data_IF_194726169153
#
_entry.id   IF_194726169153
#
_cell.length_a   1.000
_cell.length_b   1.000
_cell.length_c   1.000
_cell.angle_alpha   90.00
_cell.angle_beta   90.00
_cell.angle_gamma   90.00
#
_symmetry.space_group_name_H-M   'P 1'
#
loop_
_entity.id
_entity.type
_entity.pdbx_description
1 polymer ?
#
# COMPACT_ATOMS: atom_id res chain seq x y z
N UNK A 1 2.98 -11.95 1.45
CA UNK A 1 3.87 -12.57 0.57
C UNK A 1 3.33 -13.15 -0.13
N UNK A 2 3.65 -12.67 -1.84
CA UNK A 2 3.29 -13.19 -3.07
C UNK A 2 4.40 -14.55 -3.77
N UNK A 3 4.14 -15.74 -4.14
CA UNK A 3 5.13 -16.27 -4.48
C UNK A 3 4.21 -16.81 -5.94
N UNK A 4 5.10 -16.64 -7.21
CA UNK A 4 4.29 -16.91 -8.29
C UNK A 4 5.28 -17.46 -9.25
N UNK A 5 5.47 -18.96 -9.90
CA UNK A 5 5.91 -19.29 -10.70
C UNK A 5 5.23 -20.94 -11.01
N UNK A 6 6.76 -21.65 -12.15
CA UNK A 6 6.10 -22.53 -12.16
C UNK A 6 5.74 -23.95 -11.25
N UNK A 7 4.94 -24.49 -11.27
CA UNK A 7 4.60 -25.70 -10.02
C UNK A 7 5.60 -26.76 -9.46
N UNK A 8 6.71 -26.70 -10.73
CA UNK A 8 7.61 -28.20 -10.49
C UNK A 8 8.16 -28.07 -9.04
N UNK A 9 9.03 -27.45 -8.48
CA UNK A 9 9.61 -27.29 -7.09
C UNK A 9 8.79 -26.24 -6.43
N UNK A 10 7.83 -26.19 -6.27
CA UNK A 10 6.99 -25.09 -5.27
C UNK A 10 6.75 -24.95 -4.04
N UNK A 11 6.91 -26.67 -3.72
CA UNK A 11 7.15 -26.83 -2.09
C UNK A 11 8.56 -26.13 -1.55
N UNK A 12 9.31 -26.78 -2.38
CA UNK A 12 11.36 -26.78 -2.03
C UNK A 12 11.62 -25.18 -2.09
N UNK A 13 10.83 -24.83 -2.55
CA UNK A 13 11.19 -23.36 -2.86
C UNK A 13 10.47 -22.49 -1.54
N UNK A 14 8.76 -22.70 -1.43
CA UNK A 14 8.42 -22.16 -0.07
C UNK A 14 8.81 -22.70 1.16
N UNK A 15 9.21 -23.94 1.18
CA UNK A 15 10.15 -24.32 2.56
C UNK A 15 11.39 -23.13 2.63
N UNK A 16 12.22 -23.03 1.40
CA UNK A 16 13.41 -22.16 1.47
C UNK A 16 13.27 -20.75 2.18
N UNK A 17 12.06 -20.03 1.31
CA UNK A 17 11.61 -19.31 1.93
C UNK A 17 10.83 -18.92 3.64
N UNK A 18 10.29 -19.83 3.57
CA UNK A 18 9.77 -20.18 5.04
C UNK A 18 10.89 -20.25 6.18
N UNK A 19 12.13 -20.97 5.80
CA UNK A 19 13.50 -20.70 6.69
C UNK A 19 13.75 -19.72 6.88
N UNK A 20 14.36 -19.17 5.11
CA UNK A 20 14.91 -18.00 5.50
C UNK A 20 14.36 -16.96 6.14
N UNK A 21 13.08 -16.82 6.17
CA UNK A 21 11.96 -16.04 6.52
C UNK A 21 12.22 -15.79 8.57
N UNK A 22 12.02 -17.14 8.55
CA UNK A 22 12.21 -17.73 9.97
C UNK A 22 13.47 -17.36 10.69
N UNK A 23 14.54 -17.10 10.28
CA UNK A 23 15.95 -17.14 10.46
C UNK A 23 16.53 -15.60 10.17
N UNK A 24 15.31 -15.29 9.64
CA UNK A 24 16.58 -13.77 8.94
C UNK A 24 16.92 -13.10 10.11
N UNK A 25 18.40 -12.33 9.82
CA UNK A 25 18.68 -11.54 10.08
C UNK A 25 19.27 -10.07 9.13
N UNK A 26 19.40 -8.87 10.32
CA UNK A 26 19.80 -7.74 9.39
C UNK A 26 21.34 -7.87 9.12
N UNK A 27 21.68 -7.94 8.37
CA UNK A 27 23.04 -7.51 7.87
C UNK A 27 23.06 -5.89 7.69
N UNK A 28 24.13 -5.58 9.11
CA UNK A 28 24.40 -3.64 8.95
C UNK A 28 24.52 -3.51 8.02
N UNK A 29 25.91 -3.44 7.02
CA UNK A 29 26.11 -3.08 5.74
C UNK A 29 25.06 -3.35 4.84
N UNK A 30 24.50 -3.69 4.80
CA UNK A 30 23.63 -3.84 3.61
C UNK A 30 22.31 -3.02 4.63
N UNK A 31 21.49 -2.85 5.33
CA UNK A 31 20.85 -2.33 6.16
C UNK A 31 21.60 -0.22 5.92
N UNK A 32 22.55 -0.18 6.48
CA UNK A 32 22.77 1.44 6.57
C UNK A 32 22.98 1.52 4.56
N UNK A 33 22.66 0.73 3.77
CA UNK A 33 22.71 1.28 1.98
C UNK A 33 21.31 1.30 1.75
N UNK A 34 20.67 0.46 2.43
CA UNK A 34 18.52 0.41 2.36
C UNK A 34 18.30 1.53 3.13
N UNK A 35 18.65 1.47 4.04
CA UNK A 35 18.47 3.07 5.09
C UNK A 35 18.54 4.44 3.93
N UNK A 36 20.07 4.19 3.79
CA UNK A 36 20.37 5.65 3.09
C UNK A 36 19.16 5.84 1.64
N UNK A 37 19.49 4.73 0.83
CA UNK A 37 18.47 4.42 -0.48
C UNK A 37 17.08 5.16 0.22
N UNK A 38 16.09 4.27 0.75
CA UNK A 38 15.12 4.91 1.56
C UNK A 38 14.98 5.95 1.89
N UNK A 39 15.43 6.78 2.67
CA UNK A 39 15.95 8.03 2.82
C UNK A 39 16.05 8.67 1.56
N UNK A 40 16.44 8.45 0.82
CA UNK A 40 16.96 9.32 -0.30
C UNK A 40 15.57 9.30 -1.19
N UNK A 41 14.94 8.17 -1.12
CA UNK A 41 13.33 7.74 -2.22
C UNK A 41 12.44 8.95 -1.98
N UNK A 42 12.37 8.96 0.13
CA UNK A 42 11.63 10.06 0.69
C UNK A 42 11.95 11.34 0.43
N UNK A 43 12.66 11.97 0.27
CA UNK A 43 13.68 13.05 -0.02
C UNK A 43 13.33 13.63 -1.42
N UNK A 44 13.74 12.45 -2.44
CA UNK A 44 13.08 12.86 -3.89
C UNK A 44 11.63 12.83 -4.03
N UNK A 45 10.73 12.89 -3.17
CA UNK A 45 9.26 13.02 -3.07
C UNK A 45 9.04 13.97 -3.78
N UNK A 46 9.59 14.93 -2.74
CA UNK A 46 9.26 16.41 -3.03
C UNK A 46 9.42 17.18 -4.53
N UNK A 47 9.91 16.46 -4.99
CA UNK A 47 10.49 17.11 -6.86
C UNK A 47 9.64 15.93 -7.98
N UNK A 48 8.22 15.43 -7.05
CA UNK A 48 8.03 14.45 -8.14
C UNK A 48 6.48 15.73 -8.89
N UNK A 49 6.15 15.33 -9.78
CA UNK A 49 5.44 16.72 -10.12
C UNK A 49 4.20 17.01 -9.65
N UNK A 50 3.68 17.94 -9.75
CA UNK A 50 2.60 18.35 -9.37
C UNK A 50 1.12 17.83 -9.15
N UNK A 51 0.86 16.53 -9.44
CA UNK A 51 -0.49 15.88 -9.65
C UNK A 51 0.02 14.85 -8.80
N UNK A 52 0.91 14.22 -8.73
CA UNK A 52 1.66 13.34 -7.89
C UNK A 52 1.22 13.39 -6.86
N UNK A 53 1.98 15.02 -6.06
CA UNK A 53 1.75 14.88 -5.09
C UNK A 53 0.22 16.19 -4.62
N UNK A 54 -0.47 16.62 -5.72
CA UNK A 54 -1.39 16.54 -5.34
C UNK A 54 -2.41 14.83 -4.87
N UNK A 55 -2.17 13.71 -5.95
CA UNK A 55 -2.97 12.74 -5.45
C UNK A 55 -2.40 12.13 -3.79
N UNK A 56 -0.73 12.19 -4.24
CA UNK A 56 -0.01 11.83 -2.74
C UNK A 56 -0.86 12.65 -1.35
N UNK A 57 -1.14 13.95 -1.46
CA UNK A 57 -2.00 14.56 -0.17
C UNK A 57 -2.98 14.53 0.16
N UNK A 58 -4.20 14.36 -1.19
CA UNK A 58 -5.12 14.00 -1.25
C UNK A 58 -5.90 12.52 0.04
N UNK A 59 -4.23 11.27 -0.88
CA UNK A 59 -4.48 10.31 -0.13
C UNK A 59 -3.90 10.23 1.60
N UNK A 60 -3.57 11.05 1.44
CA UNK A 60 -3.01 11.11 3.36
C UNK A 60 -4.02 12.19 3.88
N UNK A 61 -4.50 12.70 3.46
CA UNK A 61 -5.96 13.75 4.38
C UNK A 61 -6.65 12.87 4.83
N UNK A 62 -7.67 11.75 3.55
CA UNK A 62 -8.70 10.88 3.57
C UNK A 62 -8.49 9.64 4.38
N UNK A 63 -7.06 9.40 4.72
CA UNK A 63 -6.91 8.26 5.57
C UNK A 63 -7.12 7.98 7.08
N UNK A 64 -7.66 7.61 7.72
CA UNK A 64 -7.51 7.73 9.07
C UNK A 64 -6.13 7.51 9.64
N UNK A 65 -5.74 6.55 8.69
CA UNK A 65 -3.92 5.94 10.08
C UNK A 65 -2.78 6.47 8.40
N UNK A 66 -2.51 7.76 8.37
CA UNK A 66 -1.78 7.64 7.16
C UNK A 66 -0.89 8.50 7.95
N UNK A 67 1.19 8.55 7.53
CA UNK A 67 2.35 9.03 7.94
C UNK A 67 2.58 10.00 6.27
N UNK A 68 3.49 11.34 6.94
CA UNK A 68 3.69 11.93 5.52
C UNK A 68 4.97 11.44 5.26
N UNK A 69 5.35 11.96 4.39
CA UNK A 69 7.22 12.07 4.09
C UNK A 69 8.12 12.23 5.19
N UNK A 70 7.52 13.56 5.78
CA UNK A 70 8.48 14.00 6.33
C UNK A 70 8.38 13.49 7.45
N UNK A 71 7.54 12.83 8.26
CA UNK A 71 7.15 12.00 9.31
C UNK A 71 7.79 10.84 9.21
N UNK A 72 7.91 10.12 7.81
CA UNK A 72 8.41 8.97 8.14
C UNK A 72 10.20 9.19 7.82
N UNK A 73 10.67 10.48 7.20
CA UNK A 73 11.93 10.69 7.76
C UNK A 73 12.50 10.96 8.76
N UNK A 74 11.96 11.83 9.58
CA UNK A 74 11.81 12.08 11.01
C UNK A 74 12.23 10.37 11.67
N UNK A 75 11.00 9.38 11.58
CA UNK A 75 11.20 8.03 11.90
C UNK A 75 12.16 7.57 11.92
N UNK A 76 12.69 7.74 10.82
CA UNK A 76 13.63 6.91 10.22
C UNK A 76 15.21 7.20 10.90
N UNK A 77 15.33 8.53 11.69
CA UNK A 77 15.94 9.00 12.82
C UNK A 77 16.38 8.00 13.91
N UNK A 78 15.12 7.29 13.87
CA UNK A 78 15.49 6.34 15.29
C UNK A 78 15.33 4.87 14.69
N UNK A 79 15.16 4.51 13.32
CA UNK A 79 15.83 2.90 13.04
C UNK A 79 17.13 2.60 13.03
N UNK A 80 17.44 1.90 13.65
CA UNK A 80 18.51 1.26 13.92
C UNK A 80 18.44 -0.43 13.72
N UNK A 81 19.53 -1.08 13.49
CA UNK A 81 19.86 -2.66 13.58
C UNK A 81 19.10 -3.67 14.70
N UNK A 82 19.39 -3.19 15.58
CA UNK A 82 18.76 -3.57 16.43
C UNK A 82 17.24 -3.18 17.22
N UNK A 83 16.88 -2.14 16.86
CA UNK A 83 15.40 -2.12 16.57
C UNK A 83 14.74 -3.37 15.66
N UNK A 84 15.36 -3.13 14.23
CA UNK A 84 14.76 -3.57 13.17
C UNK A 84 14.56 -5.31 13.68
N UNK A 85 15.65 -5.81 14.25
CA UNK A 85 15.58 -7.40 14.73
C UNK A 85 14.53 -7.56 15.92
N UNK A 86 14.19 -6.78 16.35
CA UNK A 86 13.52 -6.71 17.46
C UNK A 86 12.04 -6.83 17.21
N UNK A 87 11.83 -5.94 16.12
CA UNK A 87 10.44 -5.47 15.38
C UNK A 87 10.36 -6.87 14.58
N UNK A 88 11.28 -7.34 14.09
CA UNK A 88 11.15 -8.81 13.03
C UNK A 88 10.74 -9.95 14.34
N UNK A 89 11.29 -10.17 15.41
CA UNK A 89 11.17 -11.06 16.38
C UNK A 89 9.95 -11.17 16.68
N UNK A 90 9.53 -9.25 17.19
CA UNK A 90 8.16 -9.36 17.81
C UNK A 90 6.78 -9.67 16.09
N UNK A 91 7.02 -9.23 15.09
CA UNK A 91 6.22 -9.49 14.28
C UNK A 91 5.97 -10.98 13.85
N UNK A 92 7.24 -11.73 13.95
CA UNK A 92 7.38 -13.19 13.85
C UNK A 92 6.82 -14.06 14.64
N UNK A 93 7.02 -13.59 16.38
CA UNK A 93 6.48 -14.43 17.08
C UNK A 93 5.00 -14.28 17.17
N UNK A 94 4.23 -13.77 16.52
CA UNK A 94 2.34 -13.60 16.49
C UNK A 94 1.88 -13.49 15.42
N UNK A 95 2.00 -14.61 14.56
CA UNK A 95 1.37 -14.97 12.89
C UNK A 95 -0.21 -15.36 12.99
N UNK A 96 -1.12 -14.82 11.96
CA UNK A 96 -2.00 -15.81 11.54
C UNK A 96 -1.92 -15.80 9.99
N UNK A 97 -2.11 -16.96 9.35
CA UNK A 97 -1.70 -17.29 8.15
C UNK A 97 -2.80 -17.72 7.42
N UNK A 98 -3.26 -16.87 6.17
CA UNK A 98 -4.55 -17.10 4.81
C UNK A 98 -3.48 -17.24 3.86
N UNK A 99 -3.70 -18.04 3.54
CA UNK A 99 -3.31 -19.00 1.98
C UNK A 99 -4.28 -19.07 1.02
N UNK A 100 -3.96 -17.75 -0.05
CA UNK A 100 -4.97 -18.14 -0.92
C UNK A 100 -3.52 -19.13 -2.01
N UNK A 101 -4.02 -19.91 -2.49
CA UNK A 101 -3.81 -20.83 -3.87
C UNK A 101 -4.26 -20.99 -5.34
N UNK A 102 -3.97 -20.37 -6.18
CA UNK A 102 -4.35 -20.57 -7.73
C UNK A 102 -3.22 -20.97 -8.47
N UNK A 103 -3.93 -21.52 -9.22
CA UNK A 103 -3.63 -21.94 -10.74
C UNK A 103 -3.60 -23.23 -11.27
N UNK A 104 -2.39 -24.46 -11.64
CA UNK A 104 -2.39 -25.49 -12.26
C UNK A 104 -2.42 -26.20 -10.63
N UNK A 105 -3.02 -26.22 -9.77
CA UNK A 105 -3.10 -26.62 -8.52
C UNK A 105 -4.21 -27.78 -7.68
N UNK A 106 -4.27 -28.93 -7.41
CA UNK A 106 -5.69 -29.65 -7.33
C UNK A 106 -5.45 -29.80 -5.81
N UNK A 107 -6.62 -29.92 -5.13
CA UNK A 107 -7.14 -29.77 -3.45
C UNK A 107 -6.03 -30.55 -2.99
N UNK A 108 -5.01 -31.39 -3.07
CA UNK A 108 -4.67 -32.19 -2.01
C UNK A 108 -2.99 -31.43 -2.10
N UNK A 109 -2.85 -31.21 -3.51
CA UNK A 109 -1.56 -30.26 -3.52
C UNK A 109 -1.90 -28.71 -2.57
N UNK A 110 -3.02 -28.48 -2.74
CA UNK A 110 -2.95 -26.63 -1.80
C UNK A 110 -2.73 -26.99 -0.60
N UNK A 111 -3.26 -28.23 -0.10
CA UNK A 111 -3.16 -28.65 1.89
C UNK A 111 -1.83 -28.28 1.79
N UNK A 112 -1.24 -29.58 0.75
CA UNK A 112 -0.01 -29.73 0.86
C UNK A 112 0.96 -28.54 1.61
N UNK A 113 0.60 -27.56 0.46
CA UNK A 113 1.68 -26.31 0.66
C UNK A 113 1.20 -25.84 2.17
N UNK A 114 0.09 -25.37 2.32
CA UNK A 114 -0.90 -24.73 3.73
C UNK A 114 0.07 -25.48 4.82
N UNK A 115 -0.05 -27.27 4.80
CA UNK A 115 0.96 -27.80 5.35
C UNK A 115 2.13 -27.27 5.71
N UNK A 116 2.93 -26.65 5.02
CA UNK A 116 4.47 -26.69 5.03
C UNK A 116 4.52 -25.30 5.58
N UNK A 117 3.43 -24.38 5.74
CA UNK A 117 3.09 -23.18 6.24
C UNK A 117 2.75 -22.99 7.96
N UNK A 118 1.67 -24.20 7.76
CA UNK A 118 1.22 -23.79 9.19
C UNK A 118 2.20 -25.39 10.14
N UNK A 119 3.32 -26.13 9.70
CA UNK A 119 4.26 -26.50 10.43
C UNK A 119 5.38 -25.57 10.85
N UNK A 120 5.42 -24.84 9.72
CA UNK A 120 6.60 -23.96 10.04
C UNK A 120 6.10 -22.91 11.14
N UNK A 121 5.35 -22.29 11.11
CA UNK A 121 4.09 -21.40 12.54
C UNK A 121 4.29 -22.42 13.31
N UNK A 122 4.10 -23.58 13.53
CA UNK A 122 3.91 -24.61 14.83
C UNK A 122 5.20 -24.77 15.46
N UNK A 123 6.26 -24.91 14.43
CA UNK A 123 7.71 -25.49 15.01
C UNK A 123 8.14 -23.97 15.81
N UNK A 124 8.00 -22.90 15.45
CA UNK A 124 8.23 -21.33 16.04
C UNK A 124 7.67 -20.78 17.22
N UNK A 125 6.60 -21.85 17.49
CA UNK A 125 5.26 -21.24 18.53
C UNK A 125 4.48 -19.77 18.18
N UNK A 126 4.65 -19.78 16.66
CA UNK A 126 4.08 -18.18 16.38
C UNK A 126 2.52 -18.37 15.90
N UNK A 127 2.01 -19.41 15.61
CA UNK A 127 0.31 -19.58 15.23
C UNK A 127 -0.47 -18.82 16.19
N UNK A 128 -1.11 -18.22 16.32
CA UNK A 128 -2.26 -17.42 16.97
C UNK A 128 -3.81 -17.52 16.02
N UNK A 129 -4.79 -17.28 17.23
CA UNK A 129 -5.62 -17.77 16.50
C UNK A 129 -6.18 -16.38 15.83
N UNK A 130 -7.27 -16.11 14.35
CA UNK A 130 -7.69 -15.14 13.84
C UNK A 130 -8.56 -14.30 14.77
N UNK A 131 -8.47 -13.11 13.98
CA UNK A 131 -9.06 -11.77 14.91
C UNK A 131 -10.28 -11.56 14.73
N UNK A 132 -11.13 -11.35 15.89
CA UNK A 132 -12.11 -10.67 15.17
C UNK A 132 -12.26 -9.16 14.64
N UNK A 133 -12.77 -9.21 13.82
CA UNK A 133 -13.12 -8.12 12.83
C UNK A 133 -13.01 -6.71 13.50
N UNK A 134 -13.53 -6.59 14.70
CA UNK A 134 -13.69 -4.95 15.39
C UNK A 134 -12.05 -4.98 15.23
N UNK A 135 -11.15 -5.98 15.91
CA UNK A 135 -9.89 -5.81 16.35
C UNK A 135 -8.46 -5.61 14.88
N UNK A 136 -9.26 -6.29 14.07
CA UNK A 136 -8.38 -5.71 12.56
C UNK A 136 -8.65 -4.16 12.47
N UNK A 137 -7.09 -3.50 12.10
CA UNK A 137 -7.37 -1.93 11.89
C UNK A 137 -7.10 -2.06 10.29
N UNK A 138 -8.41 -2.20 9.90
CA UNK A 138 -8.73 -1.78 8.09
C UNK A 138 -8.52 -0.50 8.33
N UNK A 139 -8.13 -0.42 7.00
CA UNK A 139 -7.57 0.91 6.33
C UNK A 139 -9.08 1.51 5.96
N UNK A 140 -9.12 2.49 6.66
CA UNK A 140 -10.47 3.76 6.97
C UNK A 140 -10.21 4.83 6.29
N UNK A 141 -11.14 5.42 5.29
CA UNK A 141 -11.37 6.72 5.09
C UNK A 141 -11.97 7.75 5.93
N UNK A 142 -11.96 9.23 5.70
CA UNK A 142 -12.95 10.16 6.79
C UNK A 142 -13.87 10.16 5.78
N UNK A 143 -15.20 10.24 6.68
CA UNK A 143 -16.37 10.50 5.83
C UNK A 143 -16.23 11.77 6.03
N UNK A 144 -16.61 12.43 4.64
CA UNK A 144 -16.76 14.36 4.90
C UNK A 144 -17.90 14.13 5.15
N UNK A 145 -18.05 15.96 5.40
CA UNK A 145 -19.53 16.29 5.80
C UNK A 145 -19.98 16.50 4.82
N UNK A 146 -21.40 16.14 4.34
CA UNK A 146 -22.40 16.66 3.92
C UNK A 146 -22.31 18.43 3.21
N UNK A 147 -22.23 18.73 2.12
CA UNK A 147 -22.19 19.89 2.18
C UNK A 147 -21.32 20.77 2.71
N UNK A 148 -20.51 20.28 2.59
CA UNK A 148 -19.10 21.35 3.00
C UNK A 148 -17.87 21.03 2.67
N UNK A 149 -17.63 22.36 1.74
CA UNK A 149 -16.34 21.93 0.90
C UNK A 149 -15.01 22.16 1.76
N UNK A 150 -13.85 21.24 1.48
CA UNK A 150 -12.92 21.24 2.11
C UNK A 150 -11.27 21.70 1.39
N UNK A 151 -10.80 23.45 1.19
CA UNK A 151 -9.73 22.89 0.81
C UNK A 151 -8.34 23.12 1.24
N UNK A 152 -7.62 21.95 0.65
CA UNK A 152 -6.19 21.77 1.20
C UNK A 152 -5.31 22.67 0.21
N UNK A 153 -4.38 23.49 0.55
CA UNK A 153 -3.66 24.25 0.07
C UNK A 153 -2.32 24.24 0.11
N UNK A 154 -1.10 23.56 -0.80
CA UNK A 154 0.11 23.36 -0.63
C UNK A 154 0.87 24.41 -1.47
N UNK A 155 2.21 25.08 -1.06
CA UNK A 155 2.97 25.73 -1.72
C UNK A 155 3.98 24.31 -2.63
N UNK A 156 4.34 24.46 -3.73
CA UNK A 156 5.28 23.48 -4.88
C UNK A 156 6.77 24.52 -4.65
N UNK A 157 7.71 24.45 -4.33
CA UNK A 157 9.09 24.96 -4.20
C UNK A 157 9.90 24.45 -5.81
N UNK A 158 9.97 23.53 -6.36
CA UNK A 158 10.39 22.53 -7.38
C UNK A 158 9.83 23.17 -8.69
N UNK A 159 8.92 22.92 -8.77
CA UNK A 159 8.07 23.27 -10.45
C UNK A 159 7.30 24.85 -10.15
N UNK A 160 7.56 25.19 -11.21
CA UNK A 160 6.36 26.81 -11.41
C UNK A 160 5.05 26.16 -12.25
N UNK A 161 4.93 24.70 -12.50
CA UNK A 161 3.11 24.83 -12.66
C UNK A 161 2.74 24.33 -11.18
N UNK A 162 1.40 24.76 -11.23
CA UNK A 162 0.34 24.16 -10.50
C UNK A 162 -0.36 23.06 -10.68
N UNK A 163 -0.81 22.15 -9.95
CA UNK A 163 -2.43 21.30 -9.94
C UNK A 163 -3.04 21.45 -9.03
N UNK A 164 -4.45 21.29 -9.80
CA UNK A 164 -5.99 21.10 -8.66
C UNK A 164 -6.39 19.77 -8.90
N UNK A 165 -6.51 19.20 -8.01
CA UNK A 165 -7.42 17.89 -7.94
C UNK A 165 -8.78 18.32 -6.99
N UNK A 166 -10.16 17.53 -7.46
CA UNK A 166 -10.97 17.51 -7.23
C UNK A 166 -11.23 16.08 -6.88
N UNK A 167 -11.58 15.81 -5.21
CA UNK A 167 -12.48 14.53 -4.72
C UNK A 167 -13.64 14.62 -4.56
N UNK A 168 -14.34 13.68 -4.88
CA UNK A 168 -16.20 13.91 -4.82
C UNK A 168 -16.16 12.59 -4.15
N UNK A 169 -16.71 12.89 -2.45
CA UNK A 169 -16.78 10.93 -1.76
C UNK A 169 -18.60 10.65 -2.12
N UNK A 170 -18.79 9.97 -3.29
CA UNK A 170 -19.96 9.43 -3.39
C UNK A 170 -20.69 8.34 -2.51
N UNK A 171 -20.03 8.16 -1.34
CA UNK A 171 -21.01 7.22 -0.14
C UNK A 171 -19.95 6.03 0.10
N UNK A 172 -20.68 5.06 0.20
CA UNK A 172 -19.82 3.43 0.99
C UNK A 172 -19.84 2.53 -0.26
N UNK A 173 -18.68 2.08 -0.50
CA UNK A 173 -18.34 1.11 -1.79
C UNK A 173 -19.56 0.38 -1.46
N UNK A 174 -20.35 -0.22 -2.26
CA UNK A 174 -21.59 -0.97 -2.73
C UNK A 174 -21.46 -0.95 -4.24
N UNK A 175 -21.27 -2.78 -4.88
CA UNK A 175 -21.51 -3.07 -6.29
C UNK A 175 -22.42 -2.44 -7.33
N UNK A 176 -23.60 -1.83 -7.00
CA UNK A 176 -24.41 -0.96 -7.40
C UNK A 176 -24.42 0.84 -7.81
N UNK A 177 -23.79 1.04 -6.37
CA UNK A 177 -23.24 2.35 -6.33
C UNK A 177 -21.69 2.38 -7.29
N UNK A 178 -20.97 1.31 -7.31
CA UNK A 178 -19.68 1.25 -8.16
C UNK A 178 -19.83 1.64 -9.74
N UNK A 179 -20.73 0.60 -10.02
CA UNK A 179 -21.49 0.28 -11.43
C UNK A 179 -21.82 1.59 -12.16
N UNK A 180 -22.42 2.36 -10.99
CA UNK A 180 -23.05 3.74 -11.70
C UNK A 180 -21.93 4.57 -11.53
N UNK A 181 -20.85 4.82 -10.48
CA UNK A 181 -20.10 5.66 -10.43
C UNK A 181 -19.13 5.37 -11.60
N UNK A 182 -18.68 4.21 -12.49
CA UNK A 182 -18.07 3.75 -13.33
C UNK A 182 -18.87 4.11 -14.48
N UNK A 183 -19.96 4.16 -14.97
CA UNK A 183 -21.31 4.58 -15.76
C UNK A 183 -20.74 6.32 -16.07
N UNK A 184 -21.28 6.91 -14.49
CA UNK A 184 -21.00 8.31 -14.57
C UNK A 184 -19.40 8.87 -15.07
N UNK A 185 -18.21 8.31 -14.84
CA UNK A 185 -17.23 8.36 -15.14
C UNK A 185 -16.54 8.40 -16.46
N UNK A 186 -17.09 7.31 -17.21
CA UNK A 186 -16.98 6.92 -18.66
C UNK A 186 -17.95 8.00 -19.36
N UNK A 187 -18.42 8.54 -19.04
CA UNK A 187 -19.94 9.62 -19.77
C UNK A 187 -19.00 11.09 -19.76
N UNK A 188 -18.46 11.28 -18.40
CA UNK A 188 -17.88 12.81 -18.14
C UNK A 188 -16.51 12.62 -18.92
N UNK A 189 -15.60 11.83 -19.01
CA UNK A 189 -14.00 11.65 -18.92
C UNK A 189 -14.23 12.44 -20.32
N UNK A 190 -14.68 11.88 -21.40
CA UNK A 190 -14.40 12.80 -22.45
C UNK A 190 -14.76 14.02 -22.50
N UNK A 191 -15.75 14.39 -22.20
CA UNK A 191 -16.51 15.99 -22.59
C UNK A 191 -15.47 16.91 -21.39
N UNK A 192 -15.26 16.25 -20.32
CA UNK A 192 -14.18 16.89 -19.13
C UNK A 192 -12.67 16.66 -19.77
N UNK A 193 -11.41 16.21 -20.52
CA UNK A 193 -10.64 16.22 -21.34
C UNK A 193 -10.82 16.97 -22.38
N UNK A 194 -11.89 17.40 -23.04
CA UNK A 194 -11.96 17.73 -23.97
C UNK A 194 -12.10 19.64 -23.86
N UNK A 195 -13.08 19.41 -22.76
CA UNK A 195 -13.35 21.32 -22.37
C UNK A 195 -11.86 21.71 -21.77
N UNK A 196 -11.51 20.80 -20.45
CA UNK A 196 -10.08 21.44 -19.91
C UNK A 196 -8.92 21.25 -20.85
N UNK A 197 -8.35 20.61 -21.79
CA UNK A 197 -6.97 20.27 -22.53
C UNK A 197 -7.43 21.14 -24.03
N UNK A 198 -8.38 20.56 -24.11
CA UNK A 198 -8.38 20.74 -25.76
C UNK A 198 -9.09 22.17 -25.83
N UNK A 199 -10.04 22.82 -24.82
CA UNK A 199 -10.49 24.13 -25.49
C UNK A 199 -9.93 25.03 -24.76
N UNK A 200 -10.00 25.34 -23.03
CA UNK A 200 -9.12 25.96 -22.30
C UNK A 200 -7.87 26.04 -22.49
N UNK A 201 -6.81 24.79 -22.79
CA UNK A 201 -5.92 24.34 -22.67
C UNK A 201 -5.25 24.36 -21.63
N UNK A 202 -5.97 24.49 -20.31
CA UNK A 202 -5.13 24.47 -19.01
C UNK A 202 -3.94 23.81 -18.60
N UNK A 203 -3.40 22.86 -19.40
CA UNK A 203 -2.72 21.65 -19.10
C UNK A 203 -2.44 20.42 -19.65
N UNK A 204 -1.34 19.96 -19.83
CA UNK A 204 -1.10 18.29 -20.41
C UNK A 204 -1.55 17.86 -19.63
N UNK A 205 -1.39 17.27 -18.24
CA UNK A 205 -2.33 16.33 -17.86
C UNK A 205 -3.71 16.59 -16.87
N UNK A 206 -4.68 16.46 -18.01
CA UNK A 206 -5.98 16.41 -17.14
C UNK A 206 -6.63 14.93 -17.18
N UNK A 207 -7.66 14.44 -16.04
CA UNK A 207 -8.03 13.37 -16.26
C UNK A 207 -9.05 13.06 -15.47
N UNK A 208 -9.72 12.64 -15.86
CA UNK A 208 -11.38 12.24 -14.91
C UNK A 208 -11.29 10.75 -14.09
N UNK A 209 -11.07 10.47 -13.11
CA UNK A 209 -11.29 8.81 -12.54
C UNK A 209 -12.04 8.41 -11.75
#
# INVERSE_FOLDING_TARGET
>A
MLINGYSDNQNTFLETILDKMFNFKVDEKRFDILKEQYLRGLKNFSAEQPYQLAIYYLAVILTEQAWTKLELIDAMKLVTVERLNRFIDEVLSRMYAECFIYGNVNKDKAKELYGLVESQLNKTNSFVLPQLSRQLLLKREYKLNEQEPYLFQTENTFHKSSCSSLYIQCGIQEDKSNVFIDLVTQILSEPCYNQLRTIEQLGYIVSFV
#
